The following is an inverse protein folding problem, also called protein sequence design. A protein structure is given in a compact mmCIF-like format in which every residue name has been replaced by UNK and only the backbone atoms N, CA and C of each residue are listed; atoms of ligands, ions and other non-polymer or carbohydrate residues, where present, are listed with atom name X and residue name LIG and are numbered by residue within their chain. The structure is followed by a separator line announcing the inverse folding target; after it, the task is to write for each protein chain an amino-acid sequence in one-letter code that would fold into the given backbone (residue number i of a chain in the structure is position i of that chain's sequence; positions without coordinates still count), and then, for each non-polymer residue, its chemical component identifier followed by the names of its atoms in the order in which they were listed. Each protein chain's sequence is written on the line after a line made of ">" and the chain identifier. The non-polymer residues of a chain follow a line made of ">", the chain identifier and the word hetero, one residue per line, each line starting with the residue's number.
data_IF_548675318539
#
_entry.id   IF_548675318539
#
_cell.length_a   1.000
_cell.length_b   1.000
_cell.length_c   1.000
_cell.angle_alpha   90.00
_cell.angle_beta   90.00
_cell.angle_gamma   90.00
#
_symmetry.space_group_name_H-M   'P 1'
#
loop_
_entity.id
_entity.type
_entity.pdbx_description
1 polymer ?
#
# COMPACT_ATOMS: atom_id res chain seq x y z
N UNK A 1 -31.73 1.95 7.75
CA UNK A 1 -31.61 2.78 9.35
C UNK A 1 -31.85 1.40 9.70
N UNK A 2 -30.36 1.73 10.65
CA UNK A 2 -29.64 0.68 11.75
C UNK A 2 -29.72 0.65 12.88
N UNK A 3 -30.20 -0.10 14.05
CA UNK A 3 -30.68 0.15 15.39
C UNK A 3 -31.81 0.57 15.70
N UNK A 4 -32.10 0.58 17.65
CA UNK A 4 -32.96 0.75 17.59
C UNK A 4 -33.52 2.14 17.90
N UNK A 5 -34.46 2.71 18.42
CA UNK A 5 -35.09 4.03 17.88
C UNK A 5 -34.27 5.12 19.42
N UNK A 6 -33.81 5.94 19.04
CA UNK A 6 -32.92 6.95 20.22
C UNK A 6 -34.19 7.63 20.63
N UNK A 7 -34.21 7.64 22.27
CA UNK A 7 -34.50 8.63 23.04
C UNK A 7 -33.85 10.44 23.08
N UNK A 8 -32.71 10.46 23.15
CA UNK A 8 -31.86 11.31 23.35
C UNK A 8 -31.22 11.65 21.86
N UNK A 9 -31.80 11.74 20.99
CA UNK A 9 -30.96 12.70 19.56
C UNK A 9 -29.89 13.63 20.01
N UNK A 10 -30.46 14.88 20.76
CA UNK A 10 -29.33 15.62 21.07
C UNK A 10 -27.86 14.36 21.83
N UNK A 11 -27.72 14.25 22.70
CA UNK A 11 -26.22 13.33 23.31
C UNK A 11 -25.88 12.50 21.96
N UNK A 12 -26.34 11.73 21.40
CA UNK A 12 -26.47 10.94 20.24
C UNK A 12 -25.44 11.75 19.28
N UNK A 13 -25.60 12.62 19.21
CA UNK A 13 -25.00 14.01 17.95
C UNK A 13 -24.22 14.51 18.64
N UNK A 14 -23.88 14.65 20.04
CA UNK A 14 -22.58 15.30 21.01
C UNK A 14 -21.58 14.39 20.45
N UNK A 15 -22.39 12.78 20.79
CA UNK A 15 -21.76 11.76 21.00
C UNK A 15 -20.73 11.38 19.41
N UNK A 16 -21.58 11.89 18.67
CA UNK A 16 -20.90 11.58 16.73
C UNK A 16 -20.22 12.70 16.75
N UNK A 17 -20.13 13.85 16.85
CA UNK A 17 -18.86 15.06 16.49
C UNK A 17 -17.85 15.25 17.92
N UNK A 18 -18.27 14.38 18.43
CA UNK A 18 -16.80 14.19 19.91
C UNK A 18 -15.91 12.78 18.99
N UNK A 19 -16.98 12.00 18.95
CA UNK A 19 -15.91 10.77 18.15
C UNK A 19 -15.29 11.08 17.12
N UNK A 20 -16.02 11.83 16.32
CA UNK A 20 -14.81 12.62 14.99
C UNK A 20 -14.05 13.36 15.22
N UNK A 21 -13.86 14.29 16.41
CA UNK A 21 -13.00 15.37 16.52
C UNK A 21 -11.55 14.27 17.54
N UNK A 22 -11.86 13.44 18.09
CA UNK A 22 -11.16 12.76 18.85
C UNK A 22 -10.07 11.75 17.94
N UNK A 23 -10.95 11.69 16.79
CA UNK A 23 -10.42 10.93 15.31
C UNK A 23 -9.21 11.31 14.78
N UNK A 24 -9.78 12.54 14.70
CA UNK A 24 -8.64 14.12 13.77
C UNK A 24 -7.45 14.06 14.67
N UNK A 25 -7.87 14.30 15.61
CA UNK A 25 -6.93 14.42 17.30
C UNK A 25 -5.48 13.41 16.94
N UNK A 26 -6.09 12.44 17.13
CA UNK A 26 -5.63 11.04 16.54
C UNK A 26 -4.78 10.90 15.65
N UNK A 27 -5.04 11.08 14.37
CA UNK A 27 -4.74 11.72 13.50
C UNK A 27 -3.52 12.61 13.13
N UNK A 28 -3.82 13.83 13.74
CA UNK A 28 -2.90 14.93 14.37
C UNK A 28 -1.92 14.52 14.70
N UNK A 29 -2.45 13.75 16.08
CA UNK A 29 -0.83 13.36 16.57
C UNK A 29 -0.06 12.42 16.16
N UNK A 30 -0.60 11.49 15.41
CA UNK A 30 0.09 10.75 14.41
C UNK A 30 0.79 11.00 13.70
N UNK A 31 0.58 12.54 12.61
CA UNK A 31 1.30 12.79 11.51
C UNK A 31 2.81 13.59 12.58
N UNK A 32 2.12 14.72 13.67
CA UNK A 32 3.08 15.60 14.62
C UNK A 32 4.25 14.23 14.72
N UNK A 33 3.57 13.09 15.11
CA UNK A 33 5.15 12.25 15.62
C UNK A 33 5.63 11.61 14.43
N UNK A 34 5.53 12.12 13.57
CA UNK A 34 6.06 11.94 12.02
C UNK A 34 5.40 10.91 11.00
N UNK A 35 4.32 10.44 11.46
CA UNK A 35 3.95 9.40 10.12
C UNK A 35 3.46 10.43 9.27
N UNK A 36 4.34 10.15 7.91
CA UNK A 36 4.16 10.69 6.52
C UNK A 36 2.74 9.61 5.80
N UNK A 37 3.23 8.65 5.83
CA UNK A 37 2.58 7.44 4.96
C UNK A 37 0.99 6.99 5.64
N UNK A 38 0.01 6.94 4.37
CA UNK A 38 -1.66 5.84 5.25
C UNK A 38 -1.19 4.58 5.74
N UNK A 39 0.04 4.12 6.02
CA UNK A 39 -0.21 2.99 6.33
C UNK A 39 0.88 3.11 8.04
N UNK A 40 1.28 4.23 8.10
CA UNK A 40 2.27 4.69 9.39
C UNK A 40 0.35 4.96 10.04
N UNK A 41 0.03 6.04 9.70
CA UNK A 41 -1.17 6.33 10.14
C UNK A 41 -1.93 5.26 10.38
N UNK A 42 -2.50 4.68 9.95
CA UNK A 42 -3.69 3.25 10.11
C UNK A 42 -2.90 2.48 11.16
N UNK A 43 -1.64 2.22 10.87
CA UNK A 43 -0.95 1.23 11.84
C UNK A 43 -0.90 1.71 13.22
N UNK A 44 -0.52 2.82 13.08
CA UNK A 44 -1.15 4.01 14.91
C UNK A 44 -2.10 4.37 15.30
N UNK A 45 -3.29 4.76 14.31
CA UNK A 45 -4.25 5.16 15.17
C UNK A 45 -5.07 4.05 15.09
N UNK A 46 -5.47 3.24 14.60
CA UNK A 46 -6.04 1.57 14.08
C UNK A 46 -5.47 0.90 14.53
N UNK A 47 -3.99 0.66 15.72
CA UNK A 47 -3.47 -0.69 16.17
C UNK A 47 -3.91 -1.76 16.61
N UNK A 48 -5.42 -1.35 17.60
CA UNK A 48 -6.02 -2.65 18.33
C UNK A 48 -7.31 -2.94 17.88
N UNK A 49 -7.28 -2.46 15.85
CA UNK A 49 -8.03 -3.27 14.94
C UNK A 49 -7.92 -3.94 14.18
N UNK A 50 -7.76 -5.45 13.98
CA UNK A 50 -8.10 -6.36 12.88
C UNK A 50 -7.39 -6.22 11.37
N UNK A 51 -6.23 -6.47 11.41
CA UNK A 51 -5.92 -5.85 9.63
C UNK A 51 -7.05 -6.25 8.56
N UNK A 52 -7.55 -7.11 8.73
CA UNK A 52 -8.79 -7.63 7.93
C UNK A 52 -9.76 -6.35 7.58
N UNK A 53 -10.12 -5.31 8.66
CA UNK A 53 -10.61 -4.12 8.31
C UNK A 53 -9.85 -2.74 8.08
N UNK A 54 -8.47 -3.45 7.75
CA UNK A 54 -7.69 -1.85 7.97
C UNK A 54 -8.20 -1.44 6.05
N UNK A 55 -8.70 -2.21 5.54
CA UNK A 55 -9.16 -0.83 4.50
C UNK A 55 -10.42 0.30 4.51
N UNK A 56 -11.11 -0.23 5.26
CA UNK A 56 -12.59 0.72 5.74
C UNK A 56 -11.68 1.92 6.81
N UNK A 57 -10.50 1.34 7.48
CA UNK A 57 -9.35 2.34 8.08
C UNK A 57 -8.95 3.09 7.54
N UNK A 58 -8.05 2.76 6.70
CA UNK A 58 -7.43 3.65 5.40
C UNK A 58 -8.59 5.14 4.76
N UNK A 59 -9.55 3.97 4.55
CA UNK A 59 -11.07 5.43 3.90
C UNK A 59 -11.36 6.26 4.51
N UNK A 60 -11.17 5.81 6.22
CA UNK A 60 -11.77 7.00 7.18
C UNK A 60 -10.65 7.48 7.59
N UNK A 61 -9.05 7.30 7.44
CA UNK A 61 -8.36 8.01 8.07
C UNK A 61 -7.82 9.22 6.76
N UNK A 62 -8.12 8.79 5.34
CA UNK A 62 -7.84 9.73 4.33
C UNK A 62 -9.21 10.69 4.32
N UNK A 63 -10.33 10.49 4.47
CA UNK A 63 -11.62 11.51 4.77
C UNK A 63 -11.19 12.09 5.83
N UNK A 64 -10.84 11.97 7.16
CA UNK A 64 -10.15 13.02 7.88
C UNK A 64 -9.30 13.63 7.65
N UNK A 65 -8.08 13.01 7.10
CA UNK A 65 -6.66 13.95 6.64
C UNK A 65 -7.40 15.23 5.45
N UNK A 66 -8.29 14.98 4.84
CA UNK A 66 -9.01 15.36 3.56
C UNK A 66 -9.32 16.69 4.16
N UNK A 67 -10.34 16.76 5.38
CA UNK A 67 -11.06 17.39 6.37
C UNK A 67 -10.23 18.12 7.19
N UNK A 68 -9.17 17.98 7.25
CA UNK A 68 -7.81 18.90 8.65
C UNK A 68 -7.15 19.48 7.33
N UNK A 69 -6.96 19.41 6.00
CA UNK A 69 -6.43 19.84 4.57
C UNK A 69 -7.40 21.42 4.35
N UNK A 70 -8.31 21.29 4.46
CA UNK A 70 -9.44 21.82 3.99
C UNK A 70 -9.67 23.21 5.11
N UNK A 71 -9.77 22.96 6.34
CA UNK A 71 -9.40 23.49 7.72
C UNK A 71 -8.04 24.41 7.80
N UNK A 72 -6.77 23.37 6.89
CA UNK A 72 -5.32 24.50 7.20
C UNK A 72 -5.01 23.49 8.45
N UNK A 73 -5.67 22.65 9.06
CA UNK A 73 -4.74 22.03 10.35
C UNK A 73 -3.75 21.45 10.03
N UNK A 74 -3.40 20.86 9.39
CA UNK A 74 -2.07 20.07 8.92
C UNK A 74 -0.67 21.18 9.53
N UNK A 75 0.42 19.90 10.03
CA UNK A 75 1.43 21.09 9.85
C UNK A 75 2.18 20.95 8.47
N UNK A 76 2.79 22.15 8.16
CA UNK A 76 3.28 22.24 7.40
C UNK A 76 4.26 21.66 6.50
N UNK A 77 4.98 20.87 6.63
CA UNK A 77 5.96 19.68 6.28
C UNK A 77 5.45 18.62 6.25
N UNK A 78 3.34 18.37 6.18
CA UNK A 78 2.75 17.37 5.99
C UNK A 78 2.26 17.19 4.44
N UNK A 79 2.82 16.55 3.59
CA UNK A 79 2.48 16.70 2.12
C UNK A 79 0.91 15.60 2.14
N UNK A 80 0.01 16.40 2.01
CA UNK A 80 -1.27 15.90 1.50
C UNK A 80 -0.95 14.72 0.28
N UNK A 81 0.01 15.82 -0.88
CA UNK A 81 0.09 15.10 -2.25
C UNK A 81 0.80 13.12 -2.21
N UNK A 82 1.88 13.64 -0.80
CA UNK A 82 2.83 12.14 -0.91
C UNK A 82 1.45 11.42 -0.38
N UNK A 83 0.83 11.75 0.67
CA UNK A 83 0.32 11.08 1.24
C UNK A 83 -1.24 9.84 0.43
N UNK A 84 -1.58 11.18 -0.56
CA UNK A 84 -2.26 10.40 -1.52
C UNK A 84 -1.50 9.45 -2.30
N UNK A 85 -0.67 9.40 -2.43
CA UNK A 85 0.19 8.51 -3.30
C UNK A 85 0.44 7.22 -3.18
N UNK A 86 0.58 7.10 -1.46
CA UNK A 86 0.43 5.87 -0.70
C UNK A 86 -0.41 5.37 -0.52
N UNK A 87 -1.44 5.48 -1.11
CA UNK A 87 -2.85 4.68 -1.71
C UNK A 87 -2.56 3.26 -2.12
N UNK A 88 -2.45 3.32 -3.41
CA UNK A 88 -2.17 2.57 -3.99
C UNK A 88 -1.30 1.11 -3.78
N UNK A 89 -0.29 2.39 -3.05
CA UNK A 89 0.74 0.83 -2.32
C UNK A 89 0.49 0.40 -1.13
N UNK A 90 -0.38 0.87 -0.43
CA UNK A 90 -1.28 0.22 1.13
C UNK A 90 -2.30 -0.93 0.26
N UNK A 91 -3.10 -0.26 -0.44
CA UNK A 91 -3.63 -1.43 -0.79
C UNK A 91 -3.34 -2.93 -1.56
N UNK A 92 -2.05 -2.44 -2.41
CA UNK A 92 -1.43 -3.48 -2.98
C UNK A 92 -0.52 -4.40 -1.93
N UNK A 93 0.17 -3.56 -0.96
CA UNK A 93 0.67 -4.32 0.01
C UNK A 93 -0.33 -5.04 0.86
N UNK A 94 -1.07 -4.31 1.61
CA UNK A 94 -2.30 -4.70 2.37
C UNK A 94 -2.67 -6.53 1.69
N UNK A 95 -3.25 -6.03 0.72
CA UNK A 95 -3.98 -7.57 -0.51
C UNK A 95 -3.27 -8.84 -0.16
N UNK A 96 -1.58 -8.50 -0.78
CA UNK A 96 -0.51 -9.06 -0.71
C UNK A 96 -0.62 -10.03 0.99
N UNK A 97 -0.74 -9.45 1.68
CA UNK A 97 -0.52 -9.75 3.40
C UNK A 97 -1.61 -10.19 3.41
N UNK A 98 -2.77 -9.77 3.38
CA UNK A 98 -4.34 -10.74 3.98
C UNK A 98 -4.47 -11.84 2.99
N UNK A 99 -4.22 -11.80 1.82
CA UNK A 99 -4.04 -12.87 0.67
C UNK A 99 -3.01 -14.69 0.86
N UNK A 100 -1.75 -13.54 1.42
CA UNK A 100 -0.67 -14.45 1.91
C UNK A 100 -0.91 -15.42 3.19
N UNK A 101 -1.31 -14.37 4.33
CA UNK A 101 -1.76 -14.84 5.39
C UNK A 101 -2.80 -16.38 5.51
N UNK A 102 -4.12 -15.64 4.06
CA UNK A 102 -5.04 -16.69 3.97
C UNK A 102 -4.64 -17.88 3.58
N UNK A 103 -3.48 -17.80 2.17
CA UNK A 103 -3.34 -19.00 1.74
C UNK A 103 -2.04 -20.04 2.12
N UNK A 104 -1.33 -19.45 3.71
CA UNK A 104 -0.42 -20.10 4.62
C UNK A 104 -1.35 -21.52 5.08
N UNK A 105 -2.21 -21.01 5.55
CA UNK A 105 -3.20 -22.15 6.20
C UNK A 105 -4.01 -23.51 4.91
N UNK A 106 -3.89 -23.15 3.85
CA UNK A 106 -4.65 -24.34 2.80
C UNK A 106 -2.74 -25.03 2.04
N UNK A 107 -1.59 -24.32 2.00
CA UNK A 107 -0.77 -24.57 1.59
C UNK A 107 0.37 -25.45 2.29
N UNK A 108 0.38 -26.98 2.80
CA UNK A 108 1.69 -27.78 3.84
C UNK A 108 2.48 -27.23 2.51
N UNK A 109 3.53 -26.56 2.36
CA UNK A 109 5.16 -26.65 1.95
C UNK A 109 4.68 -26.63 0.48
N UNK A 110 4.40 -25.81 -0.19
CA UNK A 110 4.19 -25.35 -1.79
C UNK A 110 5.85 -25.00 -2.10
N UNK A 111 7.11 -26.41 -2.17
CA UNK A 111 8.26 -26.84 -2.47
C UNK A 111 8.66 -26.09 -3.75
N UNK A 112 8.75 -24.53 -4.12
CA UNK A 112 8.95 -23.85 -5.32
C UNK A 112 10.32 -23.72 -5.40
N UNK A 113 10.95 -25.00 -5.77
CA UNK A 113 12.56 -25.26 -5.32
C UNK A 113 12.82 -25.72 -6.63
N UNK A 114 11.48 -25.99 -7.74
CA UNK A 114 12.09 -26.89 -8.55
C UNK A 114 11.96 -26.47 -10.50
N UNK A 115 11.15 -24.99 -10.38
CA UNK A 115 10.34 -24.71 -11.33
C UNK A 115 11.38 -23.28 -12.13
N UNK A 116 12.13 -23.62 -11.45
CA UNK A 116 13.68 -22.02 -11.60
C UNK A 116 14.88 -22.47 -13.19
N UNK A 117 15.07 -23.67 -12.80
CA UNK A 117 16.57 -24.30 -13.33
C UNK A 117 16.23 -24.73 -15.37
N UNK A 118 15.00 -25.19 -15.35
CA UNK A 118 14.48 -25.75 -17.06
C UNK A 118 14.80 -24.76 -18.39
N UNK A 119 14.68 -23.21 -17.70
CA UNK A 119 14.06 -22.21 -18.88
C UNK A 119 15.08 -21.26 -19.40
N UNK A 120 16.48 -21.11 -18.77
CA UNK A 120 16.97 -20.37 -18.62
C UNK A 120 19.09 -21.23 -19.57
N UNK A 121 18.86 -21.88 -19.71
CA UNK A 121 20.38 -22.47 -20.63
C UNK A 121 19.73 -22.12 -21.90
N UNK A 122 18.52 -22.49 -22.49
CA UNK A 122 18.68 -22.44 -24.19
C UNK A 122 19.40 -21.28 -24.51
N UNK A 123 18.98 -19.88 -24.03
CA UNK A 123 19.27 -18.70 -24.18
C UNK A 123 20.38 -18.31 -24.46
N UNK A 124 21.06 -18.87 -23.19
CA UNK A 124 22.68 -18.52 -23.49
C UNK A 124 23.20 -18.80 -24.91
N UNK A 125 23.30 -19.82 -25.25
CA UNK A 125 24.49 -20.14 -26.57
C UNK A 125 23.77 -19.38 -27.71
N UNK A 126 22.45 -19.59 -28.26
CA UNK A 126 22.30 -18.82 -29.22
C UNK A 126 23.01 -17.21 -29.45
N UNK A 127 22.90 -16.96 -28.41
CA UNK A 127 23.39 -14.91 -28.11
C UNK A 127 24.77 -15.06 -28.77
N UNK A 128 25.56 -15.85 -28.23
CA UNK A 128 27.31 -15.98 -28.24
C UNK A 128 27.63 -16.25 -29.84
N UNK A 129 26.57 -17.39 -30.35
CA UNK A 129 27.19 -17.66 -31.79
C UNK A 129 26.75 -16.70 -33.09
N UNK A 130 25.77 -15.79 -32.70
CA UNK A 130 24.89 -14.73 -33.59
C UNK A 130 26.06 -13.43 -33.91
N UNK A 131 27.09 -13.55 -32.30
CA UNK A 131 27.98 -12.17 -32.29
C UNK A 131 29.00 -12.19 -33.25
N UNK A 132 29.47 -13.46 -33.38
CA UNK A 132 30.89 -13.82 -34.01
C UNK A 132 30.86 -14.35 -35.67
N UNK A 133 29.18 -14.25 -36.00
CA UNK A 133 28.88 -14.24 -37.32
C UNK A 133 29.28 -12.55 -37.81
N UNK A 134 28.72 -11.99 -37.13
CA UNK A 134 28.90 -10.14 -37.62
C UNK A 134 29.83 -9.80 -37.52
N UNK A 135 30.91 -9.99 -36.62
CA UNK A 135 32.29 -9.37 -36.56
C UNK A 135 32.59 -9.72 -37.45
N UNK A 136 33.12 -11.06 -38.10
CA UNK A 136 33.86 -11.44 -39.55
C UNK A 136 33.37 -10.87 -40.84
N UNK A 137 31.98 -10.45 -41.11
CA UNK A 137 31.76 -10.21 -42.55
C UNK A 137 32.25 -8.73 -42.34
N UNK A 138 32.64 -8.05 -41.67
CA UNK A 138 32.87 -6.61 -41.73
C UNK A 138 34.27 -5.99 -41.97
N UNK A 139 35.26 -7.21 -42.03
CA UNK A 139 36.88 -6.80 -42.29
C UNK A 139 36.66 -8.03 -43.87
N UNK A 140 35.67 -7.82 -44.83
CA UNK A 140 36.41 -8.55 -46.18
C UNK A 140 35.91 -7.69 -47.13
N UNK A 141 35.57 -6.44 -46.95
CA UNK A 141 34.80 -5.51 -48.00
C UNK A 141 35.55 -4.22 -48.18
N UNK A 142 36.80 -3.87 -48.22
CA UNK A 142 37.61 -2.76 -48.41
C UNK A 142 38.92 -3.30 -48.99
N UNK A 143 39.15 -3.65 -50.13
CA UNK A 143 40.79 -4.11 -50.79
C UNK A 143 40.32 -4.54 -51.99
N UNK A 144 39.77 -3.87 -53.37
CA UNK A 144 40.77 -3.91 -54.82
C UNK A 144 39.71 -3.18 -55.71
#
# INVERSE_FOLDING_TARGET
>A
MHGRVNLWPKNMLCGYLKNRRNREESILKAIENGAETLFDIVANVYSGVDCSLWTAAASNVRLHVDHLDQQKKLPKEFSVQRFHKTWVPFFLKWTCAYVSSRIQFKCPKLKISSLLITGTVIGIAGYSLGKKACFHLSETGKGA
#
